data_IF_575348939744
#
_entry.id   IF_575348939744
#
_cell.length_a   1.000
_cell.length_b   1.000
_cell.length_c   1.000
_cell.angle_alpha   90.00
_cell.angle_beta   90.00
_cell.angle_gamma   90.00
#
_symmetry.space_group_name_H-M   'P 1'
#
loop_
_entity.id
_entity.type
_entity.pdbx_description
1 polymer ?
#
# COMPACT_ATOMS: atom_id res chain seq x y z
N UNK A 1 -3.69 6.23 -7.50
CA UNK A 1 -3.94 5.34 -6.31
C UNK A 1 -5.65 4.23 -6.62
N UNK A 2 -5.39 3.18 -6.06
CA UNK A 2 -6.55 1.82 -6.95
C UNK A 2 -7.22 1.74 -6.04
N UNK A 3 -8.59 1.42 -6.17
CA UNK A 3 -9.80 1.10 -5.08
C UNK A 3 -9.88 0.03 -5.56
N UNK A 4 -10.57 -0.84 -4.77
CA UNK A 4 -10.82 -2.32 -4.55
C UNK A 4 -12.68 -2.32 -5.51
N UNK A 5 -13.03 -2.51 -5.98
CA UNK A 5 -14.42 -2.89 -6.42
C UNK A 5 -14.58 -4.29 -6.48
N UNK A 6 -15.73 -4.58 -5.94
CA UNK A 6 -16.51 -5.73 -5.53
C UNK A 6 -16.57 -6.65 -7.03
N UNK A 7 -16.36 -7.14 -6.94
CA UNK A 7 -16.93 -8.59 -7.69
C UNK A 7 -16.65 -10.08 -7.57
N UNK A 8 -17.08 -10.94 -6.67
CA UNK A 8 -16.78 -12.06 -6.81
C UNK A 8 -16.57 -13.18 -7.51
N UNK A 9 -15.00 -13.47 -7.15
CA UNK A 9 -14.69 -15.09 -7.91
C UNK A 9 -14.50 -16.36 -6.27
N UNK A 10 -14.59 -17.07 -6.70
CA UNK A 10 -14.12 -18.18 -5.96
C UNK A 10 -13.79 -18.35 -4.59
N UNK A 11 -14.20 -19.64 -3.65
CA UNK A 11 -14.41 -19.00 -2.40
C UNK A 11 -13.31 -19.58 -1.34
N UNK A 12 -12.23 -19.65 -2.35
CA UNK A 12 -11.27 -19.72 -1.00
C UNK A 12 -9.97 -18.52 -0.84
N UNK A 13 -10.15 -17.42 -2.13
CA UNK A 13 -9.08 -16.08 -1.59
C UNK A 13 -10.42 -15.18 -2.76
N UNK A 14 -10.60 -14.39 -1.99
CA UNK A 14 -12.07 -13.86 -2.41
C UNK A 14 -11.05 -12.16 -2.79
N UNK A 15 -10.05 -12.10 -3.28
CA UNK A 15 -9.16 -10.25 -3.52
C UNK A 15 -10.26 -9.99 -4.63
N UNK A 16 -10.16 -8.69 -4.01
CA UNK A 16 -11.15 -7.95 -4.65
C UNK A 16 -10.16 -7.29 -6.05
N UNK A 17 -10.96 -7.16 -7.37
CA UNK A 17 -10.12 -6.89 -8.31
C UNK A 17 -9.76 -5.21 -8.19
N UNK A 18 -8.42 -4.69 -8.01
CA UNK A 18 -8.41 -3.14 -8.15
C UNK A 18 -8.30 -2.38 -9.11
N UNK A 19 -9.07 -1.26 -9.28
CA UNK A 19 -9.28 -0.36 -10.25
C UNK A 19 -8.69 1.17 -10.01
N UNK A 20 -7.92 1.59 -11.42
CA UNK A 20 -7.44 2.80 -11.20
C UNK A 20 -9.04 4.31 -10.79
N UNK A 21 -8.59 5.05 -10.05
CA UNK A 21 -9.09 5.59 -9.29
C UNK A 21 -8.45 7.33 -9.22
N UNK A 22 -9.24 8.34 -9.71
CA UNK A 22 -8.49 9.63 -10.19
C UNK A 22 -8.49 10.43 -9.47
N UNK A 23 -9.67 10.28 -8.13
CA UNK A 23 -9.44 10.60 -7.11
C UNK A 23 -8.90 10.40 -5.88
N UNK A 24 -8.78 9.19 -6.17
CA UNK A 24 -7.13 8.77 -5.32
C UNK A 24 -6.22 9.10 -5.69
N UNK A 25 -6.02 9.07 -6.86
CA UNK A 25 -4.72 10.00 -7.44
C UNK A 25 -4.86 11.16 -6.96
N UNK A 26 -5.70 11.69 -7.03
CA UNK A 26 -5.40 13.41 -6.95
C UNK A 26 -5.24 13.56 -5.27
N UNK A 27 -5.56 12.92 -4.40
CA UNK A 27 -5.28 13.13 -3.03
C UNK A 27 -3.80 12.46 -2.68
N UNK A 28 -3.52 11.42 -3.58
CA UNK A 28 -2.25 10.81 -3.05
C UNK A 28 -1.11 11.88 -3.67
N UNK A 29 -1.47 12.65 -5.19
CA UNK A 29 -0.42 13.41 -5.46
C UNK A 29 -0.42 14.63 -4.95
N UNK A 30 -1.47 15.20 -4.20
CA UNK A 30 -1.45 16.54 -3.47
C UNK A 30 -0.89 16.51 -2.17
N UNK A 31 -0.73 14.95 -1.40
CA UNK A 31 0.09 14.56 0.03
C UNK A 31 1.72 14.68 -0.91
N UNK A 32 1.85 14.00 -1.89
CA UNK A 32 2.96 13.88 -2.49
C UNK A 32 3.61 15.43 -2.63
N UNK A 33 3.39 16.36 -3.68
CA UNK A 33 3.47 17.66 -3.78
C UNK A 33 4.23 18.66 -2.41
N UNK A 34 3.48 18.13 -1.12
CA UNK A 34 4.18 18.89 0.32
C UNK A 34 5.94 17.77 0.15
N UNK A 35 6.26 17.24 -0.88
CA UNK A 35 7.21 16.48 -0.29
C UNK A 35 7.23 16.02 1.22
N UNK A 36 7.07 15.75 1.76
CA UNK A 36 6.28 15.14 3.03
C UNK A 36 7.28 13.71 3.11
N UNK A 37 8.14 13.48 3.96
CA UNK A 37 8.43 12.24 4.13
C UNK A 37 7.94 11.03 5.51
N UNK A 38 6.63 11.82 5.86
CA UNK A 38 5.47 11.15 6.23
C UNK A 38 4.22 10.74 5.77
N UNK A 39 3.57 9.73 6.44
CA UNK A 39 2.04 9.56 5.64
C UNK A 39 1.41 11.01 6.08
N UNK A 40 0.32 11.23 5.05
CA UNK A 40 -0.97 12.28 5.20
C UNK A 40 -1.75 11.23 6.85
N UNK A 41 -1.77 12.66 7.14
CA UNK A 41 -3.03 12.83 8.50
C UNK A 41 -4.26 11.63 7.72
N UNK A 42 -4.48 10.95 8.63
CA UNK A 42 -5.91 10.18 8.53
C UNK A 42 -7.25 10.95 8.15
N UNK A 43 -7.17 12.60 8.87
CA UNK A 43 -8.64 12.81 8.79
C UNK A 43 -8.61 14.15 7.36
N UNK A 44 -7.52 13.70 6.61
CA UNK A 44 -7.18 14.11 5.48
C UNK A 44 -7.78 13.41 4.58
N UNK A 45 -7.91 11.94 5.09
CA UNK A 45 -7.76 11.15 3.78
C UNK A 45 -9.20 9.72 4.87
N UNK A 46 -10.63 10.22 4.52
CA UNK A 46 -11.19 9.29 5.48
C UNK A 46 -11.53 8.22 5.00
N UNK A 47 -11.01 6.88 5.88
CA UNK A 47 -11.76 6.09 4.96
C UNK A 47 -10.68 5.44 3.63
N UNK A 48 -9.56 6.17 3.79
CA UNK A 48 -8.29 5.66 2.54
C UNK A 48 -6.91 5.39 3.11
N UNK A 49 -6.60 4.21 2.92
CA UNK A 49 -5.53 3.54 3.27
C UNK A 49 -4.45 4.33 2.14
N UNK A 50 -2.95 4.33 2.94
CA UNK A 50 -1.61 4.74 2.34
C UNK A 50 -0.42 4.27 2.64
N UNK A 51 0.15 4.19 1.83
CA UNK A 51 1.24 3.62 1.33
C UNK A 51 2.37 5.23 0.52
N UNK A 52 3.24 5.13 1.39
CA UNK A 52 4.18 6.03 1.05
C UNK A 52 5.68 5.51 0.82
N UNK A 53 6.41 5.97 -0.18
CA UNK A 53 7.92 5.55 -0.24
C UNK A 53 8.69 7.04 -0.99
N UNK A 54 9.59 7.32 -0.32
CA UNK A 54 10.75 7.78 -0.82
C UNK A 54 11.92 6.90 -1.86
N UNK A 55 12.24 7.11 -2.86
CA UNK A 55 13.16 7.07 -3.90
C UNK A 55 13.72 7.76 -4.14
N UNK A 56 15.06 7.66 -3.86
CA UNK A 56 15.99 9.15 -4.09
C UNK A 56 16.96 8.95 -4.83
N UNK A 57 17.07 10.03 -5.55
CA UNK A 57 17.56 10.91 -7.31
C UNK A 57 16.50 11.30 -8.06
N UNK A 58 17.31 12.54 -8.34
CA UNK A 58 16.42 13.56 -8.78
C UNK A 58 16.10 12.94 -10.63
N UNK A 59 16.48 12.47 -10.92
CA UNK A 59 16.64 11.91 -12.63
C UNK A 59 15.62 10.63 -12.80
N UNK A 60 15.03 10.32 -12.09
CA UNK A 60 14.11 9.06 -11.78
C UNK A 60 12.97 9.51 -12.44
N UNK A 61 12.50 8.65 -13.23
CA UNK A 61 11.26 8.52 -13.77
C UNK A 61 9.89 8.25 -12.69
N UNK A 62 8.68 9.07 -13.42
CA UNK A 62 7.54 8.27 -11.97
C UNK A 62 7.14 7.14 -12.26
N UNK A 63 7.41 6.72 -13.02
CA UNK A 63 6.91 4.93 -13.78
C UNK A 63 8.37 4.19 -13.05
N UNK A 64 9.29 4.49 -12.90
CA UNK A 64 10.28 3.71 -11.92
C UNK A 64 10.29 4.09 -10.74
N UNK A 65 9.73 5.14 -10.11
CA UNK A 65 9.53 5.30 -8.77
C UNK A 65 7.89 4.40 -8.30
N UNK A 66 7.28 4.43 -9.24
CA UNK A 66 6.27 3.77 -9.10
C UNK A 66 6.15 2.09 -8.83
N UNK A 67 7.00 1.40 -9.74
CA UNK A 67 7.52 0.34 -9.90
C UNK A 67 8.51 -0.38 -8.41
N UNK A 68 9.48 0.85 -8.27
CA UNK A 68 10.45 0.36 -7.09
C UNK A 68 9.56 0.17 -5.88
N UNK A 69 8.35 1.39 -5.82
CA UNK A 69 7.85 1.64 -4.40
C UNK A 69 7.02 0.27 -4.60
N UNK A 70 6.22 -0.40 -5.43
CA UNK A 70 5.53 -1.47 -5.29
C UNK A 70 6.32 -2.97 -5.30
N UNK A 71 7.16 -2.86 -5.52
CA UNK A 71 8.24 -4.04 -5.18
C UNK A 71 8.95 -4.11 -3.73
N UNK A 72 9.01 -2.84 -3.10
CA UNK A 72 9.16 -2.21 -1.78
C UNK A 72 8.25 -3.09 -0.79
N UNK A 73 7.11 -2.33 -0.99
CA UNK A 73 5.79 -2.95 -0.44
C UNK A 73 5.69 -4.17 -0.09
N UNK A 74 5.85 -5.04 -1.60
CA UNK A 74 5.67 -6.42 -1.74
C UNK A 74 6.88 -7.35 -0.68
N UNK A 75 7.88 -6.59 -0.42
CA UNK A 75 8.82 -6.93 0.23
C UNK A 75 8.97 -7.26 1.69
N UNK A 76 7.41 -6.50 2.14
CA UNK A 76 7.69 -6.62 3.68
C UNK A 76 6.79 -7.96 4.03
N UNK A 77 6.48 -9.10 2.43
CA UNK A 77 6.34 -10.21 2.75
C UNK A 77 7.15 -11.20 3.42
N UNK A 78 6.48 -11.80 4.70
CA UNK A 78 7.62 -12.58 5.34
C UNK A 78 7.53 -13.81 4.46
N UNK A 79 8.96 -14.28 4.81
CA UNK A 79 9.59 -15.40 4.42
C UNK A 79 9.08 -16.24 4.61
N UNK A 80 8.50 -16.53 5.75
CA UNK A 80 8.04 -17.67 6.05
C UNK A 80 6.53 -17.88 5.24
N UNK A 81 5.79 -16.93 4.52
CA UNK A 81 4.58 -16.50 4.34
C UNK A 81 3.85 -16.26 5.57
N UNK A 82 2.90 -15.74 4.91
CA UNK A 82 1.48 -15.25 6.02
C UNK A 82 0.78 -16.70 6.31
N UNK A 83 0.39 -16.09 7.79
CA UNK A 83 -0.33 -17.48 8.42
C UNK A 83 -1.60 -17.89 7.76
N UNK A 84 -1.99 -18.78 7.61
CA UNK A 84 -3.17 -19.32 6.87
C UNK A 84 -4.56 -18.49 7.58
N UNK A 85 -4.95 -18.35 8.71
CA UNK A 85 -5.77 -17.50 8.58
C UNK A 85 -5.67 -15.69 8.18
N UNK A 86 -5.03 -15.39 7.34
CA UNK A 86 -4.45 -14.01 7.30
C UNK A 86 -5.08 -12.95 8.27
N UNK A 87 -4.82 -13.54 9.64
CA UNK A 87 -5.36 -12.25 10.49
C UNK A 87 -4.03 -11.17 10.21
N UNK A 88 -4.02 -9.93 10.29
CA UNK A 88 -3.73 -9.01 10.89
C UNK A 88 -3.56 -8.87 12.40
N UNK A 89 -2.56 -9.34 12.98
CA UNK A 89 -2.19 -8.86 14.56
C UNK A 89 -1.34 -7.65 14.92
N UNK A 90 -1.43 -7.39 15.94
CA UNK A 90 -1.27 -6.16 16.33
C UNK A 90 0.56 -6.16 16.44
N UNK A 91 0.98 -7.46 16.89
CA UNK A 91 2.92 -7.41 16.59
C UNK A 91 3.20 -7.32 15.24
N UNK A 92 2.04 -7.21 14.41
CA UNK A 92 2.68 -6.73 12.54
C UNK A 92 2.75 -5.26 12.11
N UNK A 93 2.15 -4.60 13.38
CA UNK A 93 2.58 -3.01 13.35
C UNK A 93 4.19 -2.69 13.62
N UNK A 94 4.79 -3.66 14.31
CA UNK A 94 5.54 -3.48 15.31
C UNK A 94 7.24 -3.71 14.33
N UNK A 95 8.20 -2.93 14.11
CA UNK A 95 9.82 -3.16 13.11
C UNK A 95 10.32 -4.32 13.49
N UNK A 96 10.22 -4.97 14.53
CA UNK A 96 10.55 -6.01 15.44
C UNK A 96 10.04 -7.82 14.16
N UNK A 97 8.82 -7.36 13.38
CA UNK A 97 8.35 -8.36 12.89
C UNK A 97 8.19 -7.70 11.87
N UNK A 98 8.75 -7.29 11.00
CA UNK A 98 8.84 -6.44 9.81
C UNK A 98 7.58 -6.00 9.68
N UNK A 99 7.44 -4.67 9.53
CA UNK A 99 5.75 -4.38 9.80
C UNK A 99 5.42 -4.71 8.28
N UNK A 100 4.13 -5.15 8.48
CA UNK A 100 4.10 -5.43 7.10
C UNK A 100 2.92 -4.82 6.09
N UNK A 101 2.24 -3.52 6.72
CA UNK A 101 1.55 -2.72 7.24
C UNK A 101 1.07 -2.05 5.25
N UNK A 102 2.54 -2.42 4.16
CA UNK A 102 1.92 -1.34 3.20
C UNK A 102 1.73 -2.76 2.60
N UNK A 103 2.37 -4.01 2.55
CA UNK A 103 2.04 -5.33 1.96
C UNK A 103 0.93 -5.66 2.14
N UNK A 104 0.56 -5.73 3.02
CA UNK A 104 -1.41 -6.16 3.77
C UNK A 104 -2.03 -5.12 2.79
N UNK A 105 -1.59 -3.49 3.13
CA UNK A 105 -2.67 -3.00 2.19
C UNK A 105 -2.52 -3.04 0.64
N UNK A 106 -1.51 -3.56 0.07
CA UNK A 106 -1.35 -3.60 -1.46
C UNK A 106 -1.81 -4.86 -2.03
N UNK A 107 -2.00 -6.03 -0.60
CA UNK A 107 -2.73 -7.08 -1.48
C UNK A 107 -3.74 -7.34 -1.18
N UNK A 108 -5.35 -6.00 -0.40
CA UNK A 108 -6.58 -6.41 -0.34
C UNK A 108 -7.03 -6.07 -1.63
#
# INVERSE_FOLDING_TARGET
MIHARGQPRHPSLRGRKLVYDCDLEAGAQQHASECSLKVSNSSSRKDIGENIRIIEGSTRSPAYAAEKALKEWWSEMPASGLNPELIFTEEMNYPKYNTSRHFTQASM
#
